data_IF_293040559361
#
_entry.id   IF_293040559361
#
_cell.length_a   1.000
_cell.length_b   1.000
_cell.length_c   1.000
_cell.angle_alpha   90.00
_cell.angle_beta   90.00
_cell.angle_gamma   90.00
#
_symmetry.space_group_name_H-M   'P 1'
#
loop_
_entity.id
_entity.type
_entity.pdbx_description
1 polymer ?
#
# COMPACT_ATOMS: atom_id res chain seq x y z
N UNK A 1 -11.57 -26.60 18.15
CA UNK A 1 -10.53 -26.26 17.45
C UNK A 1 -11.76 -26.63 15.98
N UNK A 2 -10.96 -25.85 14.84
CA UNK A 2 -11.85 -26.07 13.68
C UNK A 2 -11.26 -27.48 13.01
N UNK A 3 -12.19 -28.30 12.33
CA UNK A 3 -11.07 -29.15 11.28
C UNK A 3 -10.45 -28.85 9.48
N UNK A 4 -9.79 -29.83 9.23
CA UNK A 4 -9.33 -29.21 7.89
C UNK A 4 -10.42 -28.93 6.95
N UNK A 5 -11.20 -29.75 7.16
CA UNK A 5 -12.86 -30.05 6.07
C UNK A 5 -13.64 -28.67 6.64
N UNK A 6 -14.02 -28.05 7.91
CA UNK A 6 -14.19 -26.81 8.04
C UNK A 6 -13.92 -25.45 7.37
N UNK A 7 -12.39 -25.68 7.92
CA UNK A 7 -11.39 -24.36 7.34
C UNK A 7 -11.37 -24.35 5.97
N UNK A 8 -11.24 -25.56 5.08
CA UNK A 8 -11.54 -25.67 3.46
C UNK A 8 -12.98 -24.99 2.89
N UNK A 9 -13.76 -25.46 3.98
CA UNK A 9 -15.44 -25.00 3.62
C UNK A 9 -15.62 -23.55 3.45
N UNK A 10 -15.12 -23.06 4.38
CA UNK A 10 -15.40 -21.19 5.08
C UNK A 10 -13.86 -20.14 3.73
N UNK A 11 -12.73 -21.08 3.63
CA UNK A 11 -12.13 -20.67 2.38
C UNK A 11 -12.60 -20.60 1.00
N UNK A 12 -13.73 -22.02 1.04
CA UNK A 12 -14.15 -21.03 -0.47
C UNK A 12 -15.48 -20.97 -0.63
N UNK A 13 -16.25 -20.73 0.44
CA UNK A 13 -17.54 -19.58 0.60
C UNK A 13 -16.46 -18.17 0.44
N UNK A 14 -15.89 -18.18 1.17
CA UNK A 14 -14.77 -16.41 1.21
C UNK A 14 -14.59 -16.43 -0.20
N UNK A 15 -13.86 -17.37 -0.44
CA UNK A 15 -13.64 -17.32 -2.36
C UNK A 15 -14.31 -17.07 -3.24
N UNK A 16 -15.52 -17.50 -3.11
CA UNK A 16 -16.60 -17.70 -4.00
C UNK A 16 -17.44 -15.92 -3.62
N UNK A 17 -17.25 -15.68 -2.32
CA UNK A 17 -17.77 -14.36 -1.98
C UNK A 17 -17.13 -13.43 -2.20
N UNK A 18 -15.95 -13.69 -2.78
CA UNK A 18 -14.84 -12.70 -3.60
C UNK A 18 -14.00 -12.13 -2.44
N UNK A 19 -14.20 -12.69 -1.55
CA UNK A 19 -13.42 -12.10 -0.26
C UNK A 19 -11.81 -12.66 -0.14
N UNK A 20 -10.89 -12.35 -0.67
CA UNK A 20 -9.81 -13.06 -1.33
C UNK A 20 -9.32 -13.29 -0.56
N UNK A 21 -8.77 -11.99 0.50
CA UNK A 21 -7.84 -11.66 1.37
C UNK A 21 -8.33 -13.05 2.63
N UNK A 22 -9.32 -12.53 3.24
CA UNK A 22 -10.27 -14.00 3.96
C UNK A 22 -10.00 -15.50 3.44
N UNK A 23 -10.55 -15.53 2.41
CA UNK A 23 -10.11 -16.91 2.01
C UNK A 23 -8.38 -17.32 1.97
N UNK A 24 -7.51 -16.41 1.88
CA UNK A 24 -6.37 -16.52 1.65
C UNK A 24 -5.56 -16.76 3.31
N UNK A 25 -5.89 -15.91 3.75
CA UNK A 25 -6.20 -16.36 5.89
C UNK A 25 -6.62 -18.38 5.91
N UNK A 26 -7.98 -18.41 5.25
CA UNK A 26 -8.53 -19.85 5.69
C UNK A 26 -7.67 -20.75 5.23
N UNK A 27 -7.03 -20.64 3.89
CA UNK A 27 -6.04 -22.01 3.51
C UNK A 27 -4.52 -21.60 3.98
N UNK A 28 -4.11 -20.45 4.62
CA UNK A 28 -2.66 -20.49 5.33
C UNK A 28 -2.91 -21.20 6.62
N UNK A 29 -4.55 -21.49 7.16
CA UNK A 29 -4.58 -21.93 8.45
C UNK A 29 -4.58 -23.74 7.82
N UNK A 30 -5.56 -24.15 6.89
CA UNK A 30 -4.88 -25.26 6.73
C UNK A 30 -3.29 -25.77 6.52
N UNK A 31 -2.90 -25.14 5.95
CA UNK A 31 -1.31 -25.26 5.67
C UNK A 31 -0.95 -25.27 6.99
N UNK A 32 -0.71 -24.36 7.98
CA UNK A 32 -0.45 -24.57 9.43
C UNK A 32 -0.77 -26.13 9.58
N UNK A 33 -2.03 -26.45 9.74
CA UNK A 33 -2.01 -28.05 10.22
C UNK A 33 -1.74 -29.13 9.34
N UNK A 34 -1.82 -29.53 8.38
CA UNK A 34 -1.48 -29.73 7.12
C UNK A 34 -1.03 -28.97 5.98
N UNK A 35 0.72 -29.03 5.93
CA UNK A 35 1.49 -28.76 5.30
C UNK A 35 1.49 -29.64 3.57
N UNK A 36 1.06 -30.75 3.30
CA UNK A 36 1.18 -31.48 2.36
C UNK A 36 -0.37 -30.85 1.70
N UNK A 37 -1.06 -30.05 2.34
CA UNK A 37 -2.44 -30.18 1.90
C UNK A 37 -2.60 -29.42 0.18
N UNK A 38 -3.02 -30.53 -1.39
CA UNK A 38 -2.69 -29.39 -1.93
C UNK A 38 -3.62 -28.81 -2.34
N UNK A 39 -4.67 -28.75 -2.13
CA UNK A 39 -5.66 -27.84 -2.21
C UNK A 39 -5.55 -26.33 -1.68
N UNK A 40 -4.93 -26.10 -0.69
CA UNK A 40 -4.77 -24.89 0.21
C UNK A 40 -3.43 -24.13 -0.54
N UNK A 41 -2.29 -25.51 -1.08
CA UNK A 41 -0.93 -25.12 -1.90
C UNK A 41 -1.32 -24.35 -2.83
N UNK A 42 -2.26 -25.03 -3.88
CA UNK A 42 -2.92 -24.21 -5.13
C UNK A 42 -3.83 -23.20 -4.84
N UNK A 43 -4.35 -22.70 -4.13
CA UNK A 43 -5.62 -21.75 -3.41
C UNK A 43 -4.81 -20.77 -3.07
N UNK A 44 -3.83 -21.04 -2.05
CA UNK A 44 -2.52 -19.76 -1.50
C UNK A 44 -2.05 -19.23 -2.69
N UNK A 45 -1.46 -19.86 -3.76
CA UNK A 45 -0.57 -19.23 -4.71
C UNK A 45 -1.27 -18.30 -5.67
N UNK A 46 -2.50 -19.13 -5.86
CA UNK A 46 -3.30 -17.92 -6.82
C UNK A 46 -4.10 -16.94 -6.21
N UNK A 47 -4.21 -16.90 -4.90
CA UNK A 47 -4.74 -15.50 -4.08
C UNK A 47 -3.90 -15.06 -4.15
N UNK A 48 -2.48 -15.24 -3.58
CA UNK A 48 -1.83 -14.27 -3.31
C UNK A 48 -1.08 -13.21 -4.69
N UNK A 49 -1.56 -13.96 -5.58
CA UNK A 49 -1.07 -13.15 -7.04
C UNK A 49 -2.64 -12.08 -6.54
N UNK A 50 -3.73 -12.55 -6.98
CA UNK A 50 -4.77 -11.88 -6.87
C UNK A 50 -5.02 -11.10 -5.63
N UNK A 51 -4.49 -11.21 -4.67
CA UNK A 51 -4.66 -10.22 -3.61
C UNK A 51 -3.36 -9.42 -3.65
N UNK A 52 -2.42 -9.47 -3.98
CA UNK A 52 -1.63 -8.32 -4.19
C UNK A 52 -1.34 -7.50 -5.93
N UNK A 53 -2.15 -8.15 -6.56
CA UNK A 53 -3.23 -7.11 -7.27
C UNK A 53 -4.03 -6.26 -7.01
N UNK A 54 -5.19 -6.85 -6.45
CA UNK A 54 -6.11 -6.38 -5.70
C UNK A 54 -5.29 -4.50 -4.87
N UNK A 55 -4.38 -5.18 -4.33
CA UNK A 55 -3.62 -3.94 -3.37
C UNK A 55 -2.96 -2.97 -4.01
N UNK A 56 -2.42 -3.36 -5.26
CA UNK A 56 -1.75 -2.41 -6.11
C UNK A 56 -2.42 -1.67 -6.96
N UNK A 57 -3.91 -1.83 -7.34
CA UNK A 57 -5.03 -1.52 -7.63
C UNK A 57 -6.15 -0.37 -7.11
N UNK A 58 -5.50 -0.64 -5.60
CA UNK A 58 -5.84 0.68 -4.66
C UNK A 58 -5.78 1.87 -4.80
N UNK A 59 -6.35 2.75 -6.01
CA UNK A 59 -5.66 3.98 -5.78
C UNK A 59 -6.44 4.73 -4.44
N UNK A 60 -5.08 5.56 -3.86
CA UNK A 60 -5.57 6.16 -2.32
C UNK A 60 -6.66 6.40 -2.09
N UNK A 61 -6.97 6.63 -1.37
CA UNK A 61 -8.53 7.72 -1.11
C UNK A 61 -8.02 8.74 -0.87
N UNK A 62 -8.91 10.06 -1.44
CA UNK A 62 -8.41 11.60 -1.04
C UNK A 62 -8.05 11.31 0.23
N UNK A 63 -8.67 11.57 1.18
CA UNK A 63 -8.06 11.04 2.55
C UNK A 63 -6.45 10.67 2.54
N UNK A 64 -6.33 9.51 2.45
CA UNK A 64 -5.03 8.80 2.09
C UNK A 64 -3.87 9.62 1.65
N UNK A 65 -4.37 10.54 0.28
CA UNK A 65 -3.63 11.11 -0.27
C UNK A 65 -3.27 12.40 0.48
N UNK A 66 -4.29 13.05 0.90
CA UNK A 66 -4.46 14.04 1.90
C UNK A 66 -2.95 14.15 2.82
N UNK A 67 -3.04 12.42 3.77
CA UNK A 67 -1.97 12.24 4.90
C UNK A 67 -1.03 12.18 4.41
N UNK A 68 -1.13 11.76 3.03
CA UNK A 68 0.68 11.30 2.42
C UNK A 68 1.10 12.57 2.05
N UNK A 69 0.54 13.45 1.18
CA UNK A 69 0.70 14.67 0.96
C UNK A 69 1.53 15.55 2.15
N UNK A 70 0.51 15.39 3.21
CA UNK A 70 0.63 16.16 4.50
C UNK A 70 2.09 15.79 4.79
N UNK A 71 2.81 14.83 4.98
CA UNK A 71 3.48 13.69 5.68
C UNK A 71 4.89 14.21 4.31
N UNK A 72 5.09 14.16 3.00
CA UNK A 72 5.49 14.69 2.02
C UNK A 72 6.11 16.19 2.70
N UNK A 73 5.28 17.06 2.83
CA UNK A 73 5.60 18.25 2.76
C UNK A 73 6.47 18.88 4.48
N UNK A 74 5.84 18.19 5.40
CA UNK A 74 6.95 18.10 6.57
C UNK A 74 8.13 17.46 6.34
N UNK A 75 8.17 16.45 5.43
CA UNK A 75 10.07 15.75 5.00
C UNK A 75 10.55 16.98 4.39
N UNK A 76 9.98 17.66 3.59
CA UNK A 76 10.27 18.50 2.36
C UNK A 76 10.64 19.66 3.98
N UNK A 77 10.00 19.78 4.36
CA UNK A 77 10.66 21.82 4.94
C UNK A 77 11.79 21.23 5.84
N UNK A 78 11.36 19.92 6.42
CA UNK A 78 12.93 19.59 7.05
C UNK A 78 13.98 19.62 6.59
N UNK A 79 13.82 18.95 4.96
CA UNK A 79 15.24 18.90 4.32
C UNK A 79 15.76 19.74 4.22
N UNK A 80 14.90 20.92 3.39
CA UNK A 80 14.80 22.48 3.56
C UNK A 80 16.00 22.97 4.58
N UNK A 81 15.45 22.95 5.70
CA UNK A 81 16.12 23.57 7.16
C UNK A 81 17.54 23.13 6.94
N UNK A 82 17.93 21.41 6.64
CA UNK A 82 18.88 20.88 6.90
C UNK A 82 19.48 21.16 6.01
N UNK A 83 19.46 22.11 4.48
CA UNK A 83 20.14 22.46 3.23
C UNK A 83 20.62 21.63 2.54
N UNK A 84 19.06 20.25 2.71
CA UNK A 84 19.53 18.97 1.83
C UNK A 84 18.27 19.15 0.74
N UNK A 85 18.75 20.33 -0.17
CA UNK A 85 17.63 21.14 -1.15
C UNK A 85 17.38 19.85 -2.00
N UNK A 86 18.32 19.30 -2.98
CA UNK A 86 17.77 17.72 -3.64
C UNK A 86 16.77 17.40 -3.47
N UNK A 87 17.00 16.55 -2.21
CA UNK A 87 15.68 16.34 -1.60
C UNK A 87 14.46 16.90 -1.37
N UNK A 88 14.82 18.11 -0.70
CA UNK A 88 13.60 19.19 -0.45
C UNK A 88 12.90 18.76 -1.78
N UNK A 89 13.44 19.28 -3.00
CA UNK A 89 12.92 19.38 -4.59
C UNK A 89 11.88 17.99 -4.94
N UNK A 90 13.04 17.11 -4.52
CA UNK A 90 12.27 15.48 -4.77
C UNK A 90 11.15 15.28 -4.08
N UNK A 91 11.21 15.52 -2.74
CA UNK A 91 9.72 15.81 -1.87
C UNK A 91 9.04 16.40 -2.36
N UNK A 92 8.69 17.79 -2.74
CA UNK A 92 7.64 18.79 -3.33
C UNK A 92 6.85 18.01 -4.57
N UNK A 93 8.40 17.70 -5.50
CA UNK A 93 8.07 17.19 -6.83
C UNK A 93 6.81 16.31 -6.50
N UNK A 94 6.97 15.14 -5.87
CA UNK A 94 6.22 13.77 -5.44
C UNK A 94 4.62 14.48 -4.81
N UNK A 95 4.48 15.27 -4.33
CA UNK A 95 3.14 15.94 -3.80
C UNK A 95 2.68 16.71 -5.31
N UNK A 96 3.46 17.10 -6.10
CA UNK A 96 2.79 17.82 -7.35
C UNK A 96 2.40 16.54 -8.59
N UNK A 97 3.08 15.31 -8.16
CA UNK A 97 2.97 14.25 -9.09
C UNK A 97 0.88 13.47 -9.29
N UNK A 98 0.67 13.97 -7.80
CA UNK A 98 -0.87 13.82 -6.99
C UNK A 98 -1.85 14.90 -6.90
N UNK A 99 -1.36 15.78 -6.82
CA UNK A 99 -1.83 17.48 -6.74
C UNK A 99 -1.19 18.46 -7.21
N UNK A 100 -1.05 18.64 -8.89
CA UNK A 100 -0.59 19.47 -9.34
C UNK A 100 -0.03 20.99 -9.03
N UNK A 101 -1.42 21.53 -7.90
CA UNK A 101 -1.85 23.08 -7.67
C UNK A 101 -1.75 22.89 -5.93
N UNK A 102 -0.95 22.11 -5.60
CA UNK A 102 -0.41 22.14 -4.33
C UNK A 102 0.07 23.41 -4.05
N UNK A 103 -0.42 24.24 -3.37
CA UNK A 103 0.24 25.61 -3.26
C UNK A 103 1.47 25.65 -2.39
N UNK A 104 1.67 24.40 -1.61
CA UNK A 104 2.59 24.89 -0.52
C UNK A 104 4.12 24.34 -1.07
N UNK A 105 3.79 22.86 -1.80
CA UNK A 105 4.64 22.36 -2.91
C UNK A 105 5.12 23.36 -3.59
N UNK A 106 4.54 24.16 -4.46
CA UNK A 106 5.26 25.00 -5.42
C UNK A 106 5.83 26.80 -4.80
N UNK A 107 5.55 26.60 -3.16
CA UNK A 107 6.31 27.93 -2.72
C UNK A 107 7.06 27.63 -1.92
N UNK A 108 7.24 26.10 -1.94
CA UNK A 108 8.51 25.34 -1.20
C UNK A 108 9.41 24.78 -2.05
N UNK A 109 9.31 24.65 -3.48
CA UNK A 109 10.26 24.67 -4.31
C UNK A 109 11.06 25.82 -5.14
N UNK A 110 9.82 26.84 -4.82
CA UNK A 110 10.77 28.35 -5.16
C UNK A 110 11.45 28.82 -4.38
N UNK A 111 11.35 28.75 -2.47
CA UNK A 111 11.96 28.88 -1.74
C UNK A 111 13.16 28.28 -1.86
N UNK A 112 13.37 26.77 -2.16
CA UNK A 112 14.37 26.01 -2.04
C UNK A 112 15.24 26.74 -3.49
N UNK A 113 14.85 27.21 -4.59
CA UNK A 113 15.90 27.46 -5.38
C UNK A 113 16.55 29.00 -5.21
N UNK A 114 15.74 29.33 -4.75
CA UNK A 114 16.32 30.67 -4.47
C UNK A 114 17.45 30.44 -3.13
N UNK A 115 17.67 29.69 -2.48
CA UNK A 115 18.17 29.07 -1.67
C UNK A 115 19.64 28.72 -2.02
N UNK A 116 19.97 28.34 -3.25
CA UNK A 116 20.62 27.46 -4.31
C UNK A 116 21.37 28.38 -4.99
N UNK A 117 20.82 29.79 -4.92
CA UNK A 117 21.35 30.71 -5.97
C UNK A 117 22.96 31.68 -5.25
#
# INVERSE_FOLDING_TARGET
>A
MKTIEQLLQQANESYNNENYEIALGLYNQVLLVDTTNYVAMIRVNELKEKVQTMKKNVTPTPEEMKVFNGTLLRLAERSKEKQMYEKALNLYKQILETDSENKEALDGIAEVEKAQQ
#
